data_IF_379841785082
#
_entry.id   IF_379841785082
#
_cell.length_a   1.000
_cell.length_b   1.000
_cell.length_c   1.000
_cell.angle_alpha   90.00
_cell.angle_beta   90.00
_cell.angle_gamma   90.00
#
_symmetry.space_group_name_H-M   'P 1'
#
loop_
_entity.id
_entity.type
_entity.pdbx_description
1 polymer ?
#
# COMPACT_ATOMS: atom_id res chain seq x y z
N UNK A 1 10.94 29.63 -0.48
CA UNK A 1 9.73 29.71 -0.89
C UNK A 1 9.27 28.57 0.21
N UNK A 2 8.76 28.80 1.54
CA UNK A 2 8.37 27.73 2.27
C UNK A 2 7.39 27.32 2.14
N UNK A 3 6.86 25.71 1.62
CA UNK A 3 5.40 25.12 1.94
C UNK A 3 4.78 25.72 2.53
N UNK A 4 3.43 26.34 2.38
CA UNK A 4 2.33 26.94 3.41
C UNK A 4 2.02 25.91 3.93
N UNK A 5 2.18 26.17 5.55
CA UNK A 5 1.84 25.16 6.79
C UNK A 5 0.93 24.48 7.00
N UNK A 6 -0.51 24.88 5.37
CA UNK A 6 -1.28 24.08 5.43
C UNK A 6 -1.18 22.40 4.65
N UNK A 7 -0.13 22.28 4.40
CA UNK A 7 0.08 21.53 3.83
C UNK A 7 0.74 19.89 4.66
N UNK A 8 1.28 20.72 5.23
CA UNK A 8 2.03 19.58 6.59
C UNK A 8 1.02 18.40 7.63
N UNK A 9 -0.44 19.38 7.69
CA UNK A 9 -0.94 19.19 9.27
C UNK A 9 -2.13 18.00 8.52
N UNK A 10 -2.27 17.42 7.66
CA UNK A 10 -3.03 16.06 6.98
C UNK A 10 -2.21 15.14 7.14
N UNK A 11 -2.65 14.42 8.11
CA UNK A 11 -2.08 12.72 8.54
C UNK A 11 -2.50 12.32 7.52
N UNK A 12 -2.28 11.62 6.59
CA UNK A 12 -2.68 10.37 5.39
C UNK A 12 -2.34 8.80 6.20
N UNK A 13 -3.55 8.21 6.46
CA UNK A 13 -3.52 6.70 7.01
C UNK A 13 -3.55 6.18 5.28
N UNK A 14 -2.76 4.81 5.79
CA UNK A 14 -2.57 4.06 4.53
C UNK A 14 -4.10 3.11 5.06
N UNK A 15 -4.65 2.79 3.88
CA UNK A 15 -5.53 1.58 4.05
C UNK A 15 -5.69 0.54 3.58
N UNK A 16 -6.35 -0.92 3.92
CA UNK A 16 -5.56 -2.33 4.05
C UNK A 16 -5.84 -2.26 1.88
N UNK A 17 -6.89 -1.78 0.97
CA UNK A 17 -7.15 -1.94 -0.41
C UNK A 17 -5.81 -1.76 -0.75
N UNK A 18 -4.80 -0.16 -0.37
CA UNK A 18 -3.45 0.54 -0.96
C UNK A 18 -2.82 -0.69 -1.03
N UNK A 19 -2.17 -1.20 0.28
CA UNK A 19 -1.37 -2.66 0.49
C UNK A 19 -1.48 -3.54 -0.09
N UNK A 20 -2.92 -3.87 -0.23
CA UNK A 20 -3.44 -5.12 -1.38
C UNK A 20 -3.55 -4.63 -2.53
N UNK A 21 -3.45 -3.83 -3.16
CA UNK A 21 -3.15 -3.54 -4.57
C UNK A 21 -1.60 -3.17 -5.27
N UNK A 22 -1.34 -3.04 -4.04
CA UNK A 22 0.37 -2.63 -4.36
C UNK A 22 1.17 -3.57 -5.03
N UNK A 23 0.52 -4.92 -4.20
CA UNK A 23 1.29 -6.02 -4.57
C UNK A 23 0.46 -7.26 -5.67
N UNK A 24 -0.81 -6.92 -5.78
CA UNK A 24 -1.76 -6.90 -6.90
C UNK A 24 -1.61 -7.42 -8.41
N UNK A 25 -0.80 -8.36 -8.70
CA UNK A 25 -0.79 -8.14 -9.91
C UNK A 25 -1.79 -8.36 -10.88
N UNK A 26 -3.05 -8.86 -10.05
CA UNK A 26 -4.42 -9.35 -11.07
C UNK A 26 -5.20 -8.52 -11.38
N UNK A 27 -4.84 -7.08 -10.95
CA UNK A 27 -5.68 -5.54 -11.13
C UNK A 27 -4.46 -4.92 -11.54
N UNK A 28 -3.90 -4.74 -12.90
CA UNK A 28 -2.56 -3.81 -12.88
C UNK A 28 -3.08 -2.61 -12.96
N UNK A 29 -4.32 -2.11 -13.43
CA UNK A 29 -4.91 -0.81 -13.10
C UNK A 29 -5.01 -0.11 -11.81
N UNK A 30 -5.38 -0.54 -10.75
CA UNK A 30 -5.35 -0.44 -9.65
C UNK A 30 -4.08 -0.79 -9.22
N UNK A 31 -3.03 -1.67 -9.27
CA UNK A 31 -1.59 -1.73 -9.12
C UNK A 31 -0.86 -0.58 -9.04
N UNK A 32 -1.06 0.17 -10.71
CA UNK A 32 -0.44 1.21 -10.76
C UNK A 32 -0.89 2.09 -10.33
N UNK A 33 -1.83 2.64 -9.78
CA UNK A 33 -2.47 3.51 -8.83
C UNK A 33 -2.08 3.59 -7.65
N UNK A 34 -2.24 2.28 -7.00
CA UNK A 34 -1.52 1.94 -5.72
C UNK A 34 -0.49 2.42 -5.59
N UNK A 35 0.53 1.94 -6.67
CA UNK A 35 2.16 2.11 -6.38
C UNK A 35 2.20 3.50 -6.55
N UNK A 36 1.37 4.33 -7.24
CA UNK A 36 1.96 6.15 -7.44
C UNK A 36 1.41 6.65 -5.95
N UNK A 37 0.25 5.68 -5.52
CA UNK A 37 0.00 6.65 -3.77
C UNK A 37 1.04 6.28 -3.07
N UNK A 38 1.59 5.08 -2.92
CA UNK A 38 2.60 5.12 -1.85
C UNK A 38 3.99 5.32 -2.09
N UNK A 39 4.61 5.71 -3.70
CA UNK A 39 5.31 6.58 -3.80
C UNK A 39 5.27 7.82 -3.81
N UNK A 40 4.28 8.48 -3.66
CA UNK A 40 3.94 9.78 -3.11
C UNK A 40 3.75 9.86 -2.03
N UNK A 41 3.60 9.24 -1.20
CA UNK A 41 3.71 9.47 0.40
C UNK A 41 4.73 10.24 1.06
N UNK A 42 4.56 11.32 1.36
CA UNK A 42 5.53 11.98 2.10
C UNK A 42 6.16 11.39 3.69
N UNK A 43 4.86 11.41 4.55
CA UNK A 43 4.46 11.20 5.75
C UNK A 43 2.68 10.14 5.66
N UNK A 44 3.18 9.30 6.30
CA UNK A 44 2.13 8.02 6.12
C UNK A 44 2.20 7.39 7.28
N UNK A 45 0.76 7.20 7.81
CA UNK A 45 0.27 6.54 9.13
C UNK A 45 0.06 4.56 9.20
N UNK A 46 0.75 4.10 8.88
CA UNK A 46 0.14 2.67 9.20
C UNK A 46 -0.78 1.96 10.09
N UNK A 47 -1.85 1.89 10.19
CA UNK A 47 -2.78 1.65 11.66
C UNK A 47 -2.60 0.02 11.87
N UNK A 48 -2.52 0.10 13.04
CA UNK A 48 -2.63 -1.69 13.37
C UNK A 48 -3.31 -2.56 12.89
N UNK A 49 -4.53 -1.49 12.80
CA UNK A 49 -5.62 -2.90 12.45
C UNK A 49 -5.74 -3.08 11.13
N UNK A 50 -5.16 -2.01 10.45
CA UNK A 50 -4.82 -2.41 8.79
C UNK A 50 -4.14 -3.27 8.52
N UNK A 51 -2.68 -2.85 8.97
CA UNK A 51 -1.90 -4.20 8.71
C UNK A 51 -2.35 -5.64 9.30
N UNK A 52 -3.22 -5.64 10.34
CA UNK A 52 -3.71 -6.92 10.61
C UNK A 52 -4.75 -7.42 9.65
N UNK A 53 -5.47 -6.53 8.98
CA UNK A 53 -6.52 -6.86 7.78
C UNK A 53 -5.96 -7.00 7.05
N UNK A 54 -4.83 -6.69 6.62
CA UNK A 54 -3.89 -6.58 4.78
C UNK A 54 -3.03 -8.00 5.07
N UNK A 55 -2.55 -8.41 6.36
CA UNK A 55 -2.23 -10.02 6.44
C UNK A 55 -3.42 -10.89 6.70
N UNK A 56 -4.75 -10.69 6.79
CA UNK A 56 -5.41 -11.54 7.00
C UNK A 56 -6.11 -11.91 5.27
N UNK A 57 -6.39 -10.72 4.63
CA UNK A 57 -6.47 -10.37 2.94
C UNK A 57 -5.98 -10.91 2.11
N UNK A 58 -4.16 -10.85 2.47
CA UNK A 58 -3.38 -11.96 1.72
C UNK A 58 -3.65 -12.80 2.09
N UNK A 59 -3.39 -13.85 3.05
CA UNK A 59 -3.81 -15.12 3.25
C UNK A 59 -4.98 -15.40 2.51
N UNK A 60 -6.25 -15.11 2.61
CA UNK A 60 -7.67 -15.78 2.02
C UNK A 60 -7.07 -15.31 0.38
N UNK A 61 -6.55 -14.19 0.00
CA UNK A 61 -6.42 -13.97 -1.46
C UNK A 61 -5.20 -14.79 -2.33
N UNK A 62 -4.26 -15.45 -1.69
CA UNK A 62 -3.34 -16.57 -2.12
C UNK A 62 -3.71 -17.74 -2.57
N UNK A 63 -5.11 -18.36 -2.49
CA UNK A 63 -5.54 -18.95 -3.84
C UNK A 63 -5.89 -18.77 -5.07
N UNK A 64 -6.44 -17.52 -4.87
CA UNK A 64 -6.65 -16.73 -6.36
C UNK A 64 -5.90 -15.90 -7.16
N UNK A 65 -4.22 -16.40 -6.75
CA UNK A 65 -3.31 -15.68 -7.27
C UNK A 65 -2.87 -14.82 -6.66
N UNK A 66 -2.83 -14.22 -5.94
CA UNK A 66 -2.05 -13.45 -4.67
C UNK A 66 -0.82 -13.82 -4.64
N UNK A 67 -0.22 -13.02 -5.20
CA UNK A 67 1.44 -13.46 -4.65
C UNK A 67 1.70 -12.37 -3.90
N UNK A 68 2.31 -12.41 -2.43
CA UNK A 68 3.38 -10.90 -1.89
C UNK A 68 4.51 -11.15 -3.05
N UNK A 69 4.52 -9.77 -3.79
CA UNK A 69 6.02 -9.36 -4.77
C UNK A 69 6.98 -9.28 -3.34
N UNK A 70 7.45 -10.19 -2.77
CA UNK A 70 8.89 -9.81 -2.09
C UNK A 70 9.72 -10.75 -3.05
N UNK A 71 9.79 -9.50 -4.14
CA UNK A 71 11.36 -9.66 -4.22
C UNK A 71 12.84 -9.94 -3.36
N UNK A 72 13.13 -11.09 -3.30
CA UNK A 72 14.10 -11.41 -2.49
C UNK A 72 15.20 -10.98 -3.10
N UNK A 73 16.00 -10.14 -3.27
CA UNK A 73 17.68 -10.09 -4.17
C UNK A 73 18.47 -11.59 -4.37
N UNK A 74 18.10 -12.14 -5.30
CA UNK A 74 18.70 -13.71 -5.39
C UNK A 74 19.96 -13.06 -5.32
N UNK A 75 20.71 -13.13 -4.69
CA UNK A 75 22.32 -13.44 -4.61
C UNK A 75 23.39 -13.87 -6.01
#
# INVERSE_FOLDING_TARGET
MLPSLLEICCMNAVDTNVLIYVNDSRDPGKQAIAASLVANLTEGVLIWQVACEYLAASRKLEPFGYCLSFAHPTN
#
